data_IF_597541039790
#
_entry.id   IF_597541039790
#
_cell.length_a   1.000
_cell.length_b   1.000
_cell.length_c   1.000
_cell.angle_alpha   90.00
_cell.angle_beta   90.00
_cell.angle_gamma   90.00
#
_symmetry.space_group_name_H-M   'P 1'
#
loop_
_entity.id
_entity.type
_entity.pdbx_description
1 polymer ?
#
# COMPACT_ATOMS: atom_id res chain seq x y z
N UNK A 1 1.01 -2.20 1.47
CA UNK A 1 0.63 -1.18 1.83
C UNK A 1 -0.16 -2.10 2.75
N UNK A 2 -1.04 -2.03 4.14
CA UNK A 2 -1.46 -2.88 5.11
C UNK A 2 -2.40 -1.60 5.73
N UNK A 3 -3.46 -2.24 6.38
CA UNK A 3 -4.89 -1.91 7.18
C UNK A 3 -4.41 -1.81 8.58
N UNK A 4 -4.82 -0.89 9.55
CA UNK A 4 -4.36 -0.87 10.92
C UNK A 4 -5.23 -0.24 11.36
N UNK A 5 -5.86 -0.42 12.36
CA UNK A 5 -6.84 0.20 13.25
C UNK A 5 -6.37 1.17 14.67
N UNK A 6 -5.93 2.37 14.14
CA UNK A 6 -5.95 3.11 15.55
C UNK A 6 -6.57 3.97 16.19
N UNK A 7 -6.07 4.03 17.44
CA UNK A 7 -6.88 5.15 18.28
C UNK A 7 -6.34 6.49 17.87
N UNK A 8 -7.35 7.63 17.50
CA UNK A 8 -6.97 8.58 17.11
C UNK A 8 -7.36 9.91 18.27
N UNK A 9 -6.28 10.42 18.98
CA UNK A 9 -6.23 10.95 19.98
C UNK A 9 -6.44 12.92 19.38
N UNK A 10 -6.20 12.67 18.63
CA UNK A 10 -6.62 14.12 18.02
C UNK A 10 -7.45 14.36 17.14
N UNK A 11 -8.28 13.62 17.26
CA UNK A 11 -9.70 13.21 16.56
C UNK A 11 -10.35 13.32 17.98
N UNK A 12 -9.91 12.13 19.00
CA UNK A 12 -11.03 12.42 19.82
C UNK A 12 -11.26 14.11 20.39
N UNK A 13 -10.25 14.85 21.06
CA UNK A 13 -10.24 15.74 21.45
C UNK A 13 -9.32 17.27 20.96
N UNK A 14 -9.90 17.86 19.66
CA UNK A 14 -9.40 18.99 19.45
C UNK A 14 -8.95 20.35 20.24
N UNK A 15 -9.36 20.46 21.34
CA UNK A 15 -9.68 20.98 22.36
C UNK A 15 -8.72 20.94 23.20
N UNK A 16 -8.25 19.04 23.77
CA UNK A 16 -7.71 18.92 24.82
C UNK A 16 -8.57 18.54 25.69
N UNK A 17 -10.10 19.00 26.16
CA UNK A 17 -11.23 17.92 27.15
C UNK A 17 -12.28 17.53 25.67
N UNK A 18 -11.80 15.95 25.51
CA UNK A 18 -12.83 15.55 24.40
C UNK A 18 -13.63 14.97 24.92
N UNK A 19 -14.65 14.42 23.73
CA UNK A 19 -15.89 13.18 24.04
C UNK A 19 -15.13 12.27 24.71
N UNK A 20 -15.87 11.66 25.92
CA UNK A 20 -15.12 10.84 26.72
C UNK A 20 -15.29 8.83 25.90
N UNK A 21 -15.69 9.30 25.06
CA UNK A 21 -15.83 7.99 24.04
C UNK A 21 -14.06 7.81 23.43
N UNK A 22 -13.89 6.83 23.16
CA UNK A 22 -12.22 7.12 22.37
C UNK A 22 -12.39 6.81 20.43
N UNK A 23 -11.58 7.30 19.57
CA UNK A 23 -12.19 6.99 17.91
C UNK A 23 -11.20 6.52 18.05
N UNK A 24 -11.91 5.43 16.95
CA UNK A 24 -11.04 4.21 16.03
C UNK A 24 -11.11 4.23 14.77
N UNK A 25 -10.00 4.53 14.28
CA UNK A 25 -10.25 4.46 12.60
C UNK A 25 -9.28 3.48 11.83
N UNK A 26 -9.93 3.21 10.83
CA UNK A 26 -8.89 2.44 10.19
C UNK A 26 -7.85 3.21 8.93
N UNK A 27 -6.42 3.37 9.15
CA UNK A 27 -5.52 4.04 8.29
C UNK A 27 -5.00 3.13 7.33
N UNK A 28 -4.34 3.31 6.38
CA UNK A 28 -3.20 2.67 5.46
C UNK A 28 -1.88 3.07 5.58
N UNK A 29 -0.48 2.13 5.94
CA UNK A 29 0.40 2.71 6.13
C UNK A 29 1.03 1.91 5.55
N UNK A 30 2.67 2.06 5.21
CA UNK A 30 3.57 1.19 5.02
C UNK A 30 3.52 0.18 5.35
N UNK A 31 4.17 -1.20 4.77
CA UNK A 31 4.35 -2.29 5.00
C UNK A 31 5.91 -2.73 5.33
N UNK A 32 6.47 -1.40 5.47
CA UNK A 32 7.81 -1.44 6.02
C UNK A 32 7.98 -0.46 6.77
N UNK A 33 8.96 -0.76 7.82
CA UNK A 33 9.53 0.19 8.68
C UNK A 33 10.23 1.16 9.08
N UNK A 34 9.47 2.95 8.72
CA UNK A 34 10.44 3.90 8.49
C UNK A 34 12.00 3.98 8.85
N UNK A 35 11.96 3.52 10.35
CA UNK A 35 13.26 3.24 11.14
C UNK A 35 14.32 2.18 10.80
N UNK A 36 13.81 1.35 10.85
CA UNK A 36 14.96 0.33 10.11
C UNK A 36 14.36 -0.26 8.63
N UNK A 37 13.36 0.22 8.01
CA UNK A 37 13.53 -0.33 6.55
C UNK A 37 12.75 -1.78 6.23
N UNK A 38 12.61 -2.37 7.01
CA UNK A 38 12.34 -3.98 7.33
C UNK A 38 10.66 -3.81 7.49
N UNK A 39 10.14 -5.20 6.48
CA UNK A 39 8.65 -5.50 6.81
C UNK A 39 8.33 -4.96 8.53
N UNK A 40 7.06 -4.66 8.82
CA UNK A 40 6.16 -4.50 9.72
C UNK A 40 6.00 -6.51 10.28
N UNK A 41 5.73 -5.97 11.41
CA UNK A 41 5.42 -7.38 11.65
C UNK A 41 3.98 -7.96 11.47
N UNK A 42 3.10 -9.24 11.73
CA UNK A 42 1.32 -9.27 11.57
C UNK A 42 0.78 -8.38 12.33
N UNK A 43 -0.48 -7.43 11.71
CA UNK A 43 -1.35 -7.00 13.16
C UNK A 43 -1.85 -7.82 14.04
N UNK A 44 -2.23 -7.35 15.39
CA UNK A 44 -3.14 -8.65 16.23
C UNK A 44 -3.74 -7.49 16.89
N UNK A 45 -4.77 -8.22 17.11
CA UNK A 45 -6.39 -7.36 17.75
C UNK A 45 -5.72 -6.80 19.19
N UNK A 46 -5.64 -6.00 19.51
CA UNK A 46 -5.69 -5.21 21.21
C UNK A 46 -7.31 -5.00 21.81
N UNK A 47 -7.69 -5.72 22.27
CA UNK A 47 -8.93 -5.10 23.27
C UNK A 47 -8.43 -4.15 24.45
N UNK A 48 -9.26 -3.14 24.74
CA UNK A 48 -8.40 -1.91 25.60
C UNK A 48 -9.54 -1.68 26.31
N UNK A 49 -9.84 -1.25 27.23
CA UNK A 49 -11.12 0.06 28.32
C UNK A 49 -9.87 0.82 28.52
N UNK A 50 -10.79 2.02 28.13
CA UNK A 50 -10.14 3.05 28.99
C UNK A 50 -11.52 4.32 29.27
N UNK A 51 -11.58 4.90 30.82
CA UNK A 51 -12.54 5.45 31.43
C UNK A 51 -13.75 4.65 31.10
N UNK A 52 -13.79 3.28 31.01
CA UNK A 52 -15.29 2.46 31.45
C UNK A 52 -15.21 2.28 29.43
N UNK A 53 -15.11 2.87 28.74
CA UNK A 53 -15.36 3.08 27.19
C UNK A 53 -14.78 1.17 27.14
N UNK A 54 -14.92 0.40 26.28
CA UNK A 54 -14.21 -0.39 25.47
C UNK A 54 -13.65 -0.33 23.50
N UNK A 55 -13.15 -0.54 23.49
CA UNK A 55 -12.56 -0.32 22.22
C UNK A 55 -11.51 -1.38 21.85
N UNK A 56 -11.21 -1.71 20.31
CA UNK A 56 -10.31 -2.39 19.91
C UNK A 56 -9.31 -1.65 18.81
N UNK A 57 -7.89 -1.57 19.06
CA UNK A 57 -7.09 -1.45 18.31
C UNK A 57 -6.02 -2.77 17.68
N UNK A 58 -5.39 -2.66 16.45
CA UNK A 58 -4.51 -3.31 16.46
C UNK A 58 -3.16 -2.92 16.79
N UNK A 59 -1.94 -4.41 16.85
CA UNK A 59 -0.92 -3.44 17.32
C UNK A 59 -0.23 -4.84 16.77
N UNK A 60 1.39 -4.24 16.46
CA UNK A 60 2.39 -5.44 15.66
C UNK A 60 3.64 -5.01 16.66
N UNK A 61 4.39 -6.19 16.42
CA UNK A 61 5.84 -5.60 16.73
C UNK A 61 6.49 -5.74 15.23
N UNK A 62 7.28 -4.76 15.44
CA UNK A 62 8.42 -4.69 14.72
C UNK A 62 9.43 -5.42 14.99
N UNK A 63 10.71 -6.13 13.98
CA UNK A 63 12.07 -6.64 14.41
C UNK A 63 12.93 -5.84 14.73
N UNK A 64 12.73 -4.59 15.09
CA UNK A 64 13.60 -4.38 15.11
C UNK A 64 13.74 -3.72 17.04
N UNK A 65 12.57 -4.43 17.33
CA UNK A 65 12.44 -4.11 18.50
C UNK A 65 11.59 -3.05 18.75
N UNK A 66 11.07 -1.70 18.46
CA UNK A 66 10.40 -0.59 18.39
C UNK A 66 9.18 -0.90 17.90
N UNK A 67 8.18 -0.35 19.48
CA UNK A 67 6.75 -0.23 19.14
C UNK A 67 6.66 0.85 18.84
N UNK A 68 5.62 1.18 17.17
CA UNK A 68 5.00 2.07 16.58
C UNK A 68 3.56 3.16 17.15
N UNK A 69 4.01 3.67 17.89
CA UNK A 69 2.97 4.98 18.61
C UNK A 69 2.31 5.26 17.35
N UNK A 70 0.82 5.57 18.01
CA UNK A 70 -0.46 5.56 17.01
C UNK A 70 -0.16 6.81 16.36
N UNK A 71 0.20 8.23 17.23
CA UNK A 71 0.87 9.33 17.00
C UNK A 71 1.37 8.80 15.40
N UNK A 72 2.66 9.00 15.34
CA UNK A 72 3.22 8.70 14.61
C UNK A 72 3.04 7.46 13.26
N UNK A 73 1.93 7.17 13.43
CA UNK A 73 1.32 6.27 12.81
C UNK A 73 0.05 6.88 12.00
N UNK A 74 -0.11 8.32 12.53
CA UNK A 74 -1.34 8.90 11.89
C UNK A 74 -0.77 9.81 11.19
N UNK A 75 0.65 9.95 10.91
CA UNK A 75 1.27 11.59 10.74
C UNK A 75 2.11 10.83 9.72
N UNK A 76 2.57 9.26 8.93
CA UNK A 76 2.67 8.79 8.02
C UNK A 76 1.90 8.56 7.06
N UNK A 77 0.53 7.91 8.02
CA UNK A 77 -0.89 8.28 7.23
C UNK A 77 -0.93 9.21 6.16
N UNK A 78 -0.84 10.46 6.92
CA UNK A 78 -1.14 11.49 6.58
C UNK A 78 0.08 12.15 5.44
N UNK A 79 1.40 11.56 5.51
CA UNK A 79 2.02 12.07 4.24
C UNK A 79 1.66 11.17 3.40
N UNK A 80 1.26 9.85 3.44
CA UNK A 80 0.92 9.31 2.37
C UNK A 80 -0.11 9.12 1.51
N UNK A 81 -1.28 10.02 2.22
CA UNK A 81 -2.48 10.61 1.45
C UNK A 81 -1.94 11.72 0.92
N UNK A 82 -1.00 12.94 1.23
CA UNK A 82 -0.33 13.50 0.31
C UNK A 82 -0.04 13.23 -0.68
N UNK A 83 0.84 12.14 -0.66
CA UNK A 83 1.73 11.56 -1.59
C UNK A 83 0.69 11.15 -2.85
N UNK A 84 -0.63 10.26 -2.28
CA UNK A 84 -1.24 9.57 -3.18
C UNK A 84 -2.21 11.08 -4.16
N UNK A 85 -2.40 12.06 -2.98
CA UNK A 85 -2.53 13.06 -3.65
C UNK A 85 -2.27 13.86 -4.66
N UNK A 86 -1.06 14.52 -4.00
CA UNK A 86 -0.36 14.85 -5.33
C UNK A 86 0.30 13.82 -6.67
N UNK A 87 0.61 12.80 -6.53
CA UNK A 87 -0.05 12.03 -7.85
C UNK A 87 -0.92 11.81 -8.64
N UNK A 88 -2.26 11.85 -7.90
CA UNK A 88 -3.49 12.08 -8.44
C UNK A 88 -3.28 13.60 -9.11
N UNK A 89 -3.16 14.21 -8.82
CA UNK A 89 -3.15 15.76 -9.10
C UNK A 89 -2.10 16.17 -10.47
N UNK A 90 -0.89 15.21 -10.28
CA UNK A 90 0.48 15.13 -11.49
C UNK A 90 -0.71 14.65 -12.64
N UNK A 91 -1.62 14.35 -13.01
CA UNK A 91 -2.26 13.36 -13.77
C UNK A 91 -1.88 12.00 -13.99
N UNK A 92 -1.42 11.54 -12.54
CA UNK A 92 -0.88 10.21 -12.80
C UNK A 92 -2.23 9.65 -12.50
N UNK A 93 -3.00 9.11 -13.35
CA UNK A 93 -4.16 7.85 -13.57
C UNK A 93 -3.11 6.63 -13.50
N UNK A 94 -3.48 5.43 -12.80
CA UNK A 94 -2.36 4.64 -13.83
C UNK A 94 -2.68 3.81 -14.38
N UNK A 95 -3.61 4.77 -15.80
CA UNK A 95 -3.97 4.13 -16.80
C UNK A 95 -3.09 5.17 -17.92
N UNK A 96 -2.61 6.03 -17.90
CA UNK A 96 -1.84 6.72 -18.89
C UNK A 96 -0.67 6.61 -19.06
N UNK A 97 0.45 5.19 -18.55
CA UNK A 97 1.24 4.83 -19.27
C UNK A 97 1.11 3.90 -20.73
N UNK A 98 0.05 4.16 -20.94
CA UNK A 98 -0.02 3.45 -22.27
C UNK A 98 -0.52 3.88 -23.79
N UNK A 99 -0.96 5.64 -23.32
CA UNK A 99 -1.78 6.20 -24.28
C UNK A 99 -0.75 7.29 -25.37
N UNK A 100 0.80 7.36 -25.02
CA UNK A 100 1.53 7.67 -25.94
C UNK A 100 2.39 6.24 -26.69
N UNK A 101 2.64 6.00 -27.61
CA UNK A 101 3.11 5.50 -28.78
C UNK A 101 4.17 5.10 -28.91
N UNK A 102 5.13 5.32 -27.73
CA UNK A 102 6.24 4.95 -27.95
C UNK A 102 7.05 4.40 -26.53
N UNK A 103 6.61 2.30 -26.87
CA UNK A 103 7.16 1.20 -25.80
C UNK A 103 8.19 1.68 -25.44
N UNK A 104 9.26 2.39 -24.97
CA UNK A 104 10.50 2.29 -24.49
C UNK A 104 11.11 1.82 -23.27
N UNK A 105 10.61 0.12 -23.07
CA UNK A 105 12.10 -0.38 -22.10
C UNK A 105 11.43 -0.23 -20.69
N UNK A 106 10.80 -1.42 -20.54
CA UNK A 106 11.10 -2.08 -19.15
C UNK A 106 11.14 -1.45 -17.87
N UNK A 107 10.11 -2.43 -17.10
CA UNK A 107 10.85 -2.93 -15.54
C UNK A 107 9.84 -4.28 -16.04
N UNK A 108 10.54 -5.37 -15.62
CA UNK A 108 9.91 -6.47 -15.30
C UNK A 108 8.63 -7.29 -14.24
N UNK A 109 7.49 -6.70 -15.22
CA UNK A 109 6.09 -7.27 -14.36
C UNK A 109 5.99 -8.85 -15.08
N UNK A 110 6.54 -9.39 -13.38
CA UNK A 110 5.79 -11.35 -14.02
C UNK A 110 4.11 -10.93 -13.55
N UNK A 111 3.67 -11.39 -14.49
CA UNK A 111 2.28 -11.38 -14.48
C UNK A 111 2.05 -12.96 -14.63
N UNK A 112 1.68 -13.63 -14.13
CA UNK A 112 0.69 -14.68 -14.10
C UNK A 112 -0.32 -14.73 -15.04
N UNK A 113 -0.61 -15.81 -15.47
CA UNK A 113 -1.59 -15.38 -17.04
C UNK A 113 -3.23 -15.45 -16.70
N UNK A 114 -3.51 -14.24 -16.33
CA UNK A 114 -5.12 -13.99 -16.56
C UNK A 114 -5.55 -13.16 -17.69
N UNK A 115 -6.61 -14.35 -18.61
CA UNK A 115 -7.14 -14.12 -19.91
C UNK A 115 -8.09 -12.26 -19.88
N UNK A 116 -7.99 -11.24 -20.13
CA UNK A 116 -8.52 -10.27 -19.79
C UNK A 116 -9.03 -10.07 -21.70
N UNK A 117 -10.57 -9.94 -21.51
CA UNK A 117 -11.04 -9.60 -23.12
C UNK A 117 -11.30 -8.06 -22.91
N UNK A 118 -10.97 -7.72 -24.03
CA UNK A 118 -11.11 -5.88 -24.30
C UNK A 118 -12.36 -5.71 -24.53
N UNK A 119 -13.07 -4.43 -24.33
CA UNK A 119 -14.44 -3.93 -24.90
C UNK A 119 -14.79 -3.80 -26.46
N UNK A 120 -13.88 -3.94 -27.47
CA UNK A 120 -13.86 -3.62 -28.76
C UNK A 120 -13.91 -4.58 -29.68
N UNK A 121 -13.70 -5.84 -28.86
CA UNK A 121 -13.44 -6.91 -30.00
C UNK A 121 -12.76 -7.10 -30.65
N UNK A 122 -10.97 -6.28 -30.81
CA UNK A 122 -10.13 -6.59 -31.74
C UNK A 122 -9.18 -7.72 -31.00
N UNK A 123 -9.01 -8.86 -31.80
CA UNK A 123 -7.73 -9.57 -31.73
C UNK A 123 -6.69 -8.61 -32.13
N UNK A 124 -6.24 -8.51 -30.87
CA UNK A 124 -4.17 -8.11 -30.80
C UNK A 124 -3.49 -9.60 -31.44
N UNK A 125 -2.71 -9.47 -32.20
CA UNK A 125 -1.93 -11.09 -32.20
C UNK A 125 -0.93 -10.62 -31.10
N UNK A 126 -1.04 -11.56 -30.17
CA UNK A 126 0.64 -12.22 -29.39
C UNK A 126 1.49 -12.29 -30.43
N UNK A 127 2.26 -11.46 -29.95
CA UNK A 127 3.66 -11.55 -30.29
C UNK A 127 4.15 -12.82 -29.95
N UNK A 128 3.90 -13.94 -30.52
CA UNK A 128 4.60 -15.30 -30.91
C UNK A 128 6.33 -14.66 -30.86
N UNK A 129 7.30 -14.73 -29.99
CA UNK A 129 8.49 -14.56 -30.14
C UNK A 129 8.72 -15.89 -30.63
N UNK A 130 8.81 -16.16 -31.80
CA UNK A 130 9.53 -17.72 -32.26
C UNK A 130 11.07 -17.44 -31.80
N UNK A 131 10.91 -18.59 -30.72
CA UNK A 131 12.28 -19.05 -30.24
C UNK A 131 12.51 -20.61 -31.23
N UNK A 132 12.56 -20.91 -31.86
CA UNK A 132 13.78 -21.94 -32.58
C UNK A 132 14.83 -21.63 -32.92
N UNK A 133 16.00 -22.82 -32.75
CA UNK A 133 17.48 -22.33 -32.40
C UNK A 133 17.76 -22.78 -33.56
N UNK A 134 18.87 -21.93 -33.90
CA UNK A 134 20.28 -22.84 -34.49
C UNK A 134 22.03 -22.02 -33.81
N UNK A 135 22.32 -22.79 -33.52
CA UNK A 135 22.53 -24.25 -34.54
C UNK A 135 24.29 -23.71 -34.92
N UNK A 136 25.50 -24.79 -33.80
CA UNK A 136 26.72 -24.06 -34.18
C UNK A 136 27.42 -25.16 -33.20
N UNK A 137 27.98 -26.15 -33.84
CA UNK A 137 28.53 -27.48 -33.52
C UNK A 137 30.23 -27.00 -33.75
N UNK A 138 31.02 -27.59 -32.77
CA UNK A 138 32.08 -28.35 -32.93
C UNK A 138 33.34 -27.42 -32.84
N UNK A 139 34.21 -27.41 -31.77
CA UNK A 139 35.59 -27.90 -32.27
C UNK A 139 36.25 -28.26 -30.76
#
# INVERSE_FOLDING_TARGET
>A
MIYFRVRDRFAESPWESGPINPIVRTVTISAYCPVCGELRGEPRNLNQCDDGAHYSTDIWTNPCGRVDAYADVVEETTELAAAQAAAVQAGWTGHDACLGGECGFGLDYIEVGGRGEDHDGAWCPHVQRATTPAGGEAR
#
